data_IF_696827211199
#
_entry.id   IF_696827211199
#
_cell.length_a   1.000
_cell.length_b   1.000
_cell.length_c   1.000
_cell.angle_alpha   90.00
_cell.angle_beta   90.00
_cell.angle_gamma   90.00
#
_symmetry.space_group_name_H-M   'P 1'
#
loop_
_entity.id
_entity.type
_entity.pdbx_description
1 polymer ?
#
# COMPACT_ATOMS: atom_id res chain seq x y z
N UNK A 1 55.66 -9.77 -5.84
CA UNK A 1 54.29 -9.59 -5.60
C UNK A 1 53.95 -7.73 -5.26
N UNK A 2 54.81 -7.12 -4.89
CA UNK A 2 55.18 -5.92 -4.74
C UNK A 2 54.95 -5.01 -5.63
N UNK A 3 55.38 -5.29 -7.10
CA UNK A 3 55.56 -4.37 -8.27
C UNK A 3 54.21 -4.22 -9.15
N UNK A 4 53.12 -4.88 -8.68
CA UNK A 4 51.75 -4.73 -8.93
C UNK A 4 51.37 -3.36 -8.72
N UNK A 5 52.01 -2.64 -7.24
CA UNK A 5 51.02 -1.61 -6.60
C UNK A 5 52.05 -0.73 -6.45
N UNK A 6 53.13 -0.40 -7.16
CA UNK A 6 54.10 0.41 -7.49
C UNK A 6 54.04 1.17 -8.75
N UNK A 7 53.39 0.25 -9.70
CA UNK A 7 53.12 0.74 -11.56
C UNK A 7 52.41 1.60 -11.56
N UNK A 8 52.75 2.92 -12.39
CA UNK A 8 51.52 3.63 -12.39
C UNK A 8 49.62 3.37 -13.22
N UNK A 9 50.21 2.28 -13.59
CA UNK A 9 49.19 1.77 -15.24
C UNK A 9 48.31 0.91 -13.95
N UNK A 10 48.59 0.34 -13.01
CA UNK A 10 47.53 -0.42 -12.62
C UNK A 10 46.43 0.55 -11.32
N UNK A 11 46.75 1.96 -11.18
CA UNK A 11 46.40 2.78 -10.42
C UNK A 11 45.29 3.94 -11.39
N UNK A 12 45.84 3.52 -12.74
CA UNK A 12 44.89 4.37 -14.18
C UNK A 12 43.75 3.13 -14.09
N UNK A 13 44.18 1.85 -14.57
CA UNK A 13 42.93 0.65 -14.37
C UNK A 13 42.04 0.53 -13.66
N UNK A 14 42.65 0.90 -12.33
CA UNK A 14 41.50 0.77 -11.18
C UNK A 14 40.86 2.05 -10.89
N UNK A 15 41.14 3.09 -11.44
CA UNK A 15 40.55 4.56 -11.98
C UNK A 15 38.80 3.97 -12.70
N UNK A 16 39.53 3.52 -13.63
CA UNK A 16 38.05 3.07 -14.52
C UNK A 16 36.49 2.33 -13.79
N UNK A 17 37.01 1.45 -13.12
CA UNK A 17 35.77 1.26 -12.46
C UNK A 17 35.38 2.24 -11.53
N UNK A 18 36.18 2.63 -10.84
CA UNK A 18 35.73 3.71 -9.93
C UNK A 18 34.98 4.78 -10.70
N UNK A 19 35.59 5.76 -11.40
CA UNK A 19 34.56 6.60 -12.13
C UNK A 19 33.57 6.20 -12.83
N UNK A 20 33.39 5.33 -13.65
CA UNK A 20 32.05 4.37 -13.93
C UNK A 20 31.05 4.17 -12.84
N UNK A 21 31.45 3.44 -11.79
CA UNK A 21 30.69 3.61 -10.86
C UNK A 21 29.46 4.60 -10.05
N UNK A 22 30.80 5.99 -10.27
CA UNK A 22 30.54 7.53 -9.40
C UNK A 22 29.42 7.60 -10.53
N UNK A 23 29.52 7.93 -11.93
CA UNK A 23 28.87 8.57 -12.86
C UNK A 23 27.66 7.47 -13.32
N UNK A 24 27.91 6.46 -13.18
CA UNK A 24 26.33 5.57 -13.13
C UNK A 24 26.03 5.55 -12.21
N UNK A 25 26.42 5.69 -11.00
CA UNK A 25 25.38 6.06 -9.47
C UNK A 25 24.53 7.19 -9.42
N UNK A 26 25.50 8.38 -10.23
CA UNK A 26 25.58 9.90 -9.67
C UNK A 26 23.96 10.12 -10.87
N UNK A 27 24.11 9.54 -11.65
CA UNK A 27 23.20 10.16 -13.37
C UNK A 27 22.07 9.40 -13.23
N UNK A 28 22.19 7.62 -12.46
CA UNK A 28 20.57 6.94 -12.16
C UNK A 28 20.25 8.37 -11.01
N UNK A 29 20.52 8.52 -10.10
CA UNK A 29 19.84 9.58 -8.89
C UNK A 29 19.57 10.52 -9.80
N UNK A 30 20.24 10.96 -10.34
CA UNK A 30 19.47 12.50 -11.32
C UNK A 30 18.45 11.80 -11.93
N UNK A 31 18.24 10.99 -12.77
CA UNK A 31 17.39 10.60 -13.35
C UNK A 31 15.97 10.52 -12.76
N UNK A 32 16.07 9.56 -11.52
CA UNK A 32 15.23 9.23 -10.77
C UNK A 32 14.85 10.55 -10.22
N UNK A 33 15.43 11.27 -9.77
CA UNK A 33 15.13 13.52 -9.27
C UNK A 33 14.41 13.73 -10.43
N UNK A 34 14.45 13.37 -11.21
CA UNK A 34 14.22 14.57 -12.88
C UNK A 34 12.27 13.65 -12.90
N UNK A 35 12.23 12.26 -12.62
CA UNK A 35 11.08 12.28 -12.65
C UNK A 35 10.19 12.43 -12.19
N UNK A 36 10.44 12.81 -10.93
CA UNK A 36 9.82 13.64 -9.83
C UNK A 36 9.80 14.84 -9.76
N UNK A 37 10.33 15.79 -10.48
CA UNK A 37 11.03 17.17 -10.38
C UNK A 37 11.12 18.00 -11.70
N UNK A 38 10.32 19.15 -12.22
CA UNK A 38 9.75 19.85 -11.37
C UNK A 38 8.06 19.41 -10.62
N UNK A 39 7.45 19.86 -9.89
CA UNK A 39 6.53 19.31 -9.19
C UNK A 39 5.39 19.68 -10.23
N UNK A 40 5.14 20.78 -10.14
CA UNK A 40 4.43 22.22 -11.25
C UNK A 40 5.10 22.14 -12.43
N UNK A 41 4.67 22.60 -13.56
CA UNK A 41 5.06 22.71 -14.87
C UNK A 41 5.52 24.36 -14.99
N UNK A 42 7.25 24.25 -15.48
CA UNK A 42 7.83 25.53 -14.90
C UNK A 42 8.36 25.85 -16.36
N UNK A 43 7.78 26.53 -17.03
CA UNK A 43 7.98 27.55 -18.33
C UNK A 43 6.97 28.22 -18.94
N UNK A 44 7.15 28.90 -20.38
CA UNK A 44 6.24 29.33 -21.39
C UNK A 44 5.62 28.44 -21.77
N UNK A 45 4.37 28.39 -22.19
CA UNK A 45 2.96 27.44 -22.68
C UNK A 45 3.34 28.02 -23.89
N UNK A 46 3.05 27.38 -25.27
CA UNK A 46 2.92 26.13 -25.28
C UNK A 46 4.21 25.14 -25.37
N UNK A 47 5.33 25.38 -25.44
CA UNK A 47 6.59 24.44 -26.52
C UNK A 47 7.62 24.38 -25.56
N UNK A 48 7.94 25.57 -24.44
CA UNK A 48 8.77 25.98 -23.71
C UNK A 48 8.53 25.41 -21.82
N UNK A 49 7.88 24.53 -21.38
CA UNK A 49 7.97 24.24 -20.09
C UNK A 49 8.63 22.77 -20.26
N UNK A 50 9.12 21.94 -18.76
CA UNK A 50 9.46 21.00 -18.31
C UNK A 50 9.10 20.72 -17.00
N UNK A 51 8.08 19.37 -16.96
CA UNK A 51 7.29 18.87 -15.41
C UNK A 51 8.26 17.60 -15.39
N UNK A 52 8.19 16.77 -14.41
CA UNK A 52 8.34 15.74 -14.01
C UNK A 52 6.73 14.80 -14.66
N UNK A 53 7.44 13.85 -14.97
CA UNK A 53 6.30 12.42 -15.74
C UNK A 53 5.67 12.24 -14.55
N UNK A 54 5.73 11.99 -13.24
CA UNK A 54 5.28 11.57 -12.85
C UNK A 54 3.91 12.82 -12.14
N UNK A 55 4.50 13.81 -11.72
CA UNK A 55 3.44 14.55 -11.24
C UNK A 55 2.35 15.28 -12.38
N UNK A 56 2.98 15.42 -13.59
CA UNK A 56 2.14 15.52 -14.56
C UNK A 56 0.69 14.44 -15.03
N UNK A 57 1.22 13.60 -14.65
CA UNK A 57 0.21 12.15 -14.91
C UNK A 57 -0.31 11.95 -13.45
N UNK A 58 0.16 12.43 -12.18
CA UNK A 58 -0.43 11.93 -10.89
C UNK A 58 -1.97 11.71 -10.85
N UNK A 59 -2.95 12.32 -11.22
CA UNK A 59 -4.10 11.84 -11.17
C UNK A 59 -4.43 10.72 -12.18
N UNK A 60 -3.96 10.40 -12.99
CA UNK A 60 -4.25 9.16 -13.31
C UNK A 60 -3.89 8.02 -13.02
N UNK A 61 -2.21 8.18 -11.66
CA UNK A 61 -1.48 6.99 -11.72
C UNK A 61 -1.92 6.63 -10.14
N UNK A 62 -2.63 8.00 -9.47
CA UNK A 62 -3.41 7.67 -8.43
C UNK A 62 -4.39 6.78 -8.37
N UNK A 63 -5.27 7.07 -9.66
CA UNK A 63 -6.63 6.29 -9.56
C UNK A 63 -6.67 5.06 -10.10
N UNK A 64 -5.41 4.36 -10.59
CA UNK A 64 -4.41 3.42 -10.82
C UNK A 64 -4.34 2.57 -9.73
N UNK A 65 -3.65 3.11 -8.97
CA UNK A 65 -3.12 2.78 -7.78
C UNK A 65 -4.55 2.11 -6.43
N UNK A 66 -4.91 3.22 -6.48
CA UNK A 66 -6.70 3.17 -6.04
C UNK A 66 -7.32 2.22 -5.98
N UNK A 67 -7.59 1.94 -7.72
CA UNK A 67 -8.16 0.45 -8.30
C UNK A 67 -7.65 -0.34 -7.81
N UNK A 68 -6.25 -0.48 -7.78
CA UNK A 68 -5.72 -2.03 -7.94
C UNK A 68 -5.37 -2.29 -6.40
N UNK A 69 -5.32 -1.27 -5.41
CA UNK A 69 -5.14 -1.41 -3.86
C UNK A 69 -6.95 -1.86 -3.78
N UNK A 70 -7.86 -1.20 -4.25
CA UNK A 70 -9.69 -1.96 -3.76
C UNK A 70 -9.83 -3.08 -4.20
N UNK A 71 -9.07 -3.30 -5.75
CA UNK A 71 -9.03 -4.79 -6.09
C UNK A 71 -8.21 -5.89 -5.39
N UNK A 72 -7.61 -5.82 -4.32
CA UNK A 72 -7.02 -6.64 -3.75
C UNK A 72 -7.08 -6.18 -2.23
N UNK A 73 -7.85 -5.47 -1.76
CA UNK A 73 -8.78 -5.48 -0.46
C UNK A 73 -9.90 -6.33 -0.75
N UNK A 74 -10.00 -7.36 -0.88
CA UNK A 74 -10.22 -8.46 -1.16
C UNK A 74 -12.42 -8.39 -0.88
N UNK A 75 -13.20 -8.59 -1.08
CA UNK A 75 -14.76 -8.82 -1.04
C UNK A 75 -14.93 -8.94 0.38
N UNK A 76 -15.94 -8.65 1.26
CA UNK A 76 -15.87 -9.01 2.49
C UNK A 76 -16.56 -10.31 2.74
N UNK A 77 -16.73 -11.21 1.87
CA UNK A 77 -16.76 -13.04 1.98
C UNK A 77 -15.26 -13.12 1.92
N UNK A 78 -14.37 -12.60 1.09
CA UNK A 78 -12.80 -13.06 1.07
C UNK A 78 -12.49 -13.15 2.24
N UNK A 79 -12.75 -11.85 2.97
CA UNK A 79 -12.61 -11.75 4.41
C UNK A 79 -13.13 -12.67 5.36
N UNK A 80 -14.56 -13.26 5.49
CA UNK A 80 -15.39 -13.96 5.75
C UNK A 80 -14.42 -15.19 5.86
N UNK A 81 -13.93 -15.79 4.84
CA UNK A 81 -13.42 -17.07 4.23
C UNK A 81 -11.86 -16.85 4.88
N UNK A 82 -11.58 -16.06 5.45
CA UNK A 82 -10.45 -15.70 6.43
C UNK A 82 -10.22 -16.18 7.61
N UNK A 83 -11.72 -15.73 8.47
CA UNK A 83 -11.84 -16.05 9.80
C UNK A 83 -12.39 -17.32 9.86
N UNK A 84 -11.84 -17.68 11.43
CA UNK A 84 -12.26 -19.35 11.79
C UNK A 84 -13.84 -19.31 12.18
N UNK A 85 -14.73 -20.05 11.87
CA UNK A 85 -16.10 -20.16 12.16
C UNK A 85 -16.13 -20.58 13.71
N UNK A 86 -15.45 -21.13 14.43
CA UNK A 86 -15.53 -21.64 15.60
C UNK A 86 -14.86 -20.50 16.47
N UNK A 87 -13.92 -19.71 15.70
CA UNK A 87 -13.51 -18.56 17.00
C UNK A 87 -14.99 -17.38 16.79
N UNK A 88 -15.43 -16.86 15.38
CA UNK A 88 -16.46 -16.56 15.57
C UNK A 88 -17.55 -16.71 16.02
N UNK A 89 -18.02 -18.35 15.98
CA UNK A 89 -18.95 -18.61 17.23
C UNK A 89 -18.80 -18.52 18.72
N UNK A 90 -17.77 -18.51 19.00
CA UNK A 90 -17.37 -18.80 20.28
C UNK A 90 -17.77 -17.10 20.55
N UNK A 91 -17.29 -16.52 20.13
CA UNK A 91 -17.18 -14.77 20.19
C UNK A 91 -18.32 -14.08 20.11
N UNK A 92 -19.19 -14.91 19.13
CA UNK A 92 -21.07 -14.53 18.95
C UNK A 92 -21.62 -14.91 20.31
N UNK A 93 -21.46 -16.03 20.63
CA UNK A 93 -21.85 -17.04 22.14
C UNK A 93 -22.03 -16.20 23.19
N UNK A 94 -20.68 -15.79 23.14
CA UNK A 94 -20.18 -15.36 24.41
C UNK A 94 -20.77 -13.59 24.30
N UNK A 95 -20.91 -13.25 23.30
CA UNK A 95 -21.39 -11.85 23.54
C UNK A 95 -22.73 -11.64 24.24
N UNK A 96 -23.34 -12.75 23.32
CA UNK A 96 -24.76 -12.75 22.79
C UNK A 96 -25.75 -13.46 24.54
N UNK A 97 -24.90 -14.76 24.76
CA UNK A 97 -25.39 -15.44 25.76
C UNK A 97 -25.82 -14.51 27.11
N UNK A 98 -25.19 -13.55 27.70
CA UNK A 98 -25.68 -12.90 28.76
C UNK A 98 -26.77 -11.88 28.39
N UNK A 99 -26.94 -11.95 27.33
CA UNK A 99 -28.40 -10.66 26.61
C UNK A 99 -29.28 -11.82 26.32
N UNK A 100 -29.23 -12.92 26.26
CA UNK A 100 -30.35 -13.88 25.54
C UNK A 100 -31.94 -14.19 25.96
N UNK A 101 -31.77 -14.34 27.60
CA UNK A 101 -32.91 -14.20 28.26
C UNK A 101 -33.69 -12.81 28.05
N UNK A 102 -33.04 -12.00 28.01
CA UNK A 102 -33.63 -10.75 27.61
C UNK A 102 -33.75 -10.27 26.42
N UNK A 103 -33.70 -10.64 25.45
CA UNK A 103 -33.91 -10.64 23.80
C UNK A 103 -34.86 -11.80 23.72
N UNK A 104 -35.38 -12.83 24.24
CA UNK A 104 -36.34 -13.72 24.22
C UNK A 104 -37.37 -13.30 24.93
N UNK A 105 -37.06 -12.79 26.32
CA UNK A 105 -38.40 -12.37 26.71
C UNK A 105 -38.82 -11.01 26.16
N UNK A 106 -37.87 -9.92 25.40
CA UNK A 106 -38.68 -8.82 24.62
C UNK A 106 -39.22 -8.85 23.41
N UNK A 107 -38.69 -10.27 22.65
CA UNK A 107 -39.36 -10.85 21.63
C UNK A 107 -40.61 -11.60 21.42
N UNK A 108 -40.80 -12.17 22.83
CA UNK A 108 -41.61 -13.25 23.22
C UNK A 108 -42.78 -12.01 23.37
N UNK A 109 -42.58 -11.07 24.41
CA UNK A 109 -43.67 -10.34 24.81
C UNK A 109 -44.06 -9.46 23.70
N UNK A 110 -43.23 -8.95 22.60
CA UNK A 110 -43.80 -8.59 21.44
C UNK A 110 -44.39 -9.05 20.30
N UNK A 111 -44.33 -10.68 20.05
CA UNK A 111 -44.71 -11.52 18.96
C UNK A 111 -46.19 -12.36 19.89
N UNK A 112 -46.27 -12.89 20.98
CA UNK A 112 -47.28 -13.41 21.77
C UNK A 112 -47.14 -12.91 23.01
N UNK A 113 -47.27 -11.68 23.29
CA UNK A 113 -47.62 -11.33 24.87
C UNK A 113 -49.05 -12.07 25.79
N UNK A 114 -49.57 -12.57 24.92
CA UNK A 114 -50.94 -13.72 25.68
C UNK A 114 -50.36 -14.89 26.15
N UNK A 115 -49.16 -15.40 25.62
CA UNK A 115 -48.76 -16.80 25.76
C UNK A 115 -47.75 -16.20 26.78
N UNK A 116 -47.27 -15.26 26.88
CA UNK A 116 -45.67 -14.94 27.64
C UNK A 116 -46.29 -14.89 28.68
N UNK A 117 -47.22 -13.87 29.18
CA UNK A 117 -47.54 -12.97 30.57
C UNK A 117 -48.85 -14.32 31.04
N UNK A 118 -48.83 -15.46 30.67
CA UNK A 118 -49.55 -16.83 31.21
C UNK A 118 -49.08 -17.91 31.60
N UNK A 119 -47.46 -17.88 31.48
CA UNK A 119 -46.24 -18.87 31.39
C UNK A 119 -45.50 -18.40 33.16
#
# INVERSE_FOLDING_TARGET
MTDLLTNPEFWQYLSIPVIAALIGWSTNWLAIKMTFYPLEFIGKPPLLGWQGIIPSKARKMAAKSVDATISKIGTVQEIFEQIDPKVLAAHIIYTVDPRIEEYVDELMLREYPTFWENL
#
